data_IF_460836859989
#
_entry.id   IF_460836859989
#
_cell.length_a   1.000
_cell.length_b   1.000
_cell.length_c   1.000
_cell.angle_alpha   90.00
_cell.angle_beta   90.00
_cell.angle_gamma   90.00
#
_symmetry.space_group_name_H-M   'P 1'
#
loop_
_entity.id
_entity.type
_entity.pdbx_description
1 polymer ?
#
# COMPACT_ATOMS: atom_id res chain seq x y z
N UNK A 1 -20.48 3.54 13.55
CA UNK A 1 -19.15 3.51 13.49
C UNK A 1 -18.78 4.72 13.15
N UNK A 2 -17.85 5.41 14.28
CA UNK A 2 -17.01 6.80 13.66
C UNK A 2 -15.61 6.34 13.37
N UNK A 3 -15.50 7.03 11.96
CA UNK A 3 -13.90 6.70 11.09
C UNK A 3 -13.31 7.89 11.14
N UNK A 4 -11.94 8.37 11.52
CA UNK A 4 -11.70 9.69 11.47
C UNK A 4 -10.37 9.57 10.63
N UNK A 5 -9.42 10.44 9.53
CA UNK A 5 -8.43 10.37 9.24
C UNK A 5 -7.51 11.61 9.68
N UNK A 6 -6.72 11.05 9.27
CA UNK A 6 -4.89 11.59 10.29
C UNK A 6 -3.81 11.70 9.00
N UNK A 7 -4.06 13.00 8.81
CA UNK A 7 -3.30 13.70 7.61
C UNK A 7 -3.44 13.53 6.46
N UNK A 8 -3.29 14.39 5.48
CA UNK A 8 -3.31 13.91 4.61
C UNK A 8 -1.67 14.13 3.20
N UNK A 9 -0.85 13.76 4.01
CA UNK A 9 0.40 14.18 3.27
C UNK A 9 0.67 13.31 1.94
N UNK A 10 -0.40 11.40 2.54
CA UNK A 10 -0.80 10.87 1.19
C UNK A 10 -1.77 11.48 0.47
N UNK A 11 -1.43 11.42 -0.73
CA UNK A 11 -2.79 11.60 -1.88
C UNK A 11 -3.92 10.69 -1.69
N UNK A 12 -3.67 9.14 -0.87
CA UNK A 12 -4.60 8.31 -1.00
C UNK A 12 -5.87 8.70 -0.10
N UNK A 13 -5.59 9.53 0.83
CA UNK A 13 -6.44 10.24 1.82
C UNK A 13 -7.67 10.80 0.99
N UNK A 14 -7.57 11.60 -0.24
CA UNK A 14 -9.04 11.97 -0.61
C UNK A 14 -9.41 10.72 -1.48
N UNK A 15 -8.89 9.51 -1.90
CA UNK A 15 -9.68 8.14 -1.99
C UNK A 15 -10.43 8.00 -0.90
N UNK A 16 -9.73 7.31 0.28
CA UNK A 16 -10.08 7.07 1.07
C UNK A 16 -11.40 8.09 2.03
N UNK A 17 -11.24 9.21 1.93
CA UNK A 17 -12.40 10.36 2.48
C UNK A 17 -13.75 10.07 1.77
N UNK A 18 -13.68 9.65 0.16
CA UNK A 18 -14.59 9.85 -0.59
C UNK A 18 -15.73 8.40 -0.59
N UNK A 19 -14.73 7.44 -0.24
CA UNK A 19 -15.35 6.08 0.11
C UNK A 19 -16.14 5.66 1.39
N UNK A 20 -15.23 6.59 2.65
CA UNK A 20 -15.80 6.77 3.50
C UNK A 20 -17.29 7.22 3.59
N UNK A 21 -17.70 8.56 2.63
CA UNK A 21 -18.75 9.32 2.42
C UNK A 21 -19.64 8.03 1.71
N UNK A 22 -19.34 7.83 0.84
CA UNK A 22 -20.14 6.52 0.16
C UNK A 22 -20.50 5.69 1.09
N UNK A 23 -20.18 4.92 2.01
CA UNK A 23 -20.25 4.34 3.15
C UNK A 23 -21.35 4.59 4.17
N UNK A 24 -21.14 6.23 4.20
CA UNK A 24 -22.17 6.69 5.78
C UNK A 24 -23.42 6.74 4.89
N UNK A 25 -23.72 6.50 3.44
CA UNK A 25 -25.57 6.88 2.71
C UNK A 25 -26.09 5.48 3.13
N UNK A 26 -25.40 4.78 3.61
CA UNK A 26 -26.26 2.91 4.14
C UNK A 26 -25.49 2.13 4.82
N UNK A 27 -24.61 2.30 4.92
CA UNK A 27 -23.43 1.45 6.31
C UNK A 27 -23.46 1.66 7.49
N UNK A 28 -24.22 2.91 7.60
CA UNK A 28 -24.03 2.75 8.89
C UNK A 28 -22.24 3.43 9.62
N UNK A 29 -21.87 3.75 8.85
CA UNK A 29 -20.30 4.09 8.67
C UNK A 29 -20.20 5.58 8.59
N UNK A 30 -19.87 6.29 10.02
CA UNK A 30 -19.86 8.23 9.80
C UNK A 30 -18.30 8.57 9.89
N UNK A 31 -18.07 9.48 8.63
CA UNK A 31 -16.76 10.32 8.48
C UNK A 31 -16.67 11.53 9.59
N UNK A 32 -16.25 10.97 11.52
CA UNK A 32 -16.15 11.64 12.22
C UNK A 32 -15.68 13.40 11.79
N UNK A 33 -14.58 13.17 10.77
CA UNK A 33 -13.61 14.50 10.34
C UNK A 33 -12.08 14.08 10.20
N UNK A 34 -11.52 15.24 9.98
CA UNK A 34 -10.07 15.23 9.53
C UNK A 34 -9.33 15.87 10.23
N UNK A 35 -8.26 15.50 10.47
CA UNK A 35 -6.98 16.46 11.42
C UNK A 35 -5.53 16.49 10.09
N UNK A 36 -4.76 16.98 10.33
CA UNK A 36 -3.97 17.70 9.02
C UNK A 36 -2.52 18.28 10.10
N UNK A 37 -1.29 18.07 9.81
CA UNK A 37 -0.13 19.01 9.95
C UNK A 37 0.10 20.46 9.61
N UNK A 38 -0.47 20.40 8.54
CA UNK A 38 -0.99 21.37 7.14
C UNK A 38 -2.71 21.87 7.22
N UNK A 39 -2.64 22.86 8.14
CA UNK A 39 -3.56 23.32 8.58
C UNK A 39 -4.73 23.89 7.16
N UNK A 40 -3.32 24.46 6.10
CA UNK A 40 -4.50 24.87 5.06
C UNK A 40 -4.57 23.85 4.10
N UNK A 41 -4.36 22.47 3.96
CA UNK A 41 -4.36 21.37 3.49
C UNK A 41 -5.88 20.75 4.33
N UNK A 42 -5.79 20.29 5.23
CA UNK A 42 -6.41 20.31 6.21
C UNK A 42 -8.04 20.61 6.41
N UNK A 43 -7.65 21.91 6.11
CA UNK A 43 -9.31 23.14 6.53
C UNK A 43 -9.79 22.92 4.83
N UNK A 44 -9.11 23.13 4.02
CA UNK A 44 -9.11 23.04 2.51
C UNK A 44 -10.13 21.05 2.23
N UNK A 45 -9.75 20.52 2.44
CA UNK A 45 -10.25 19.20 2.53
C UNK A 45 -11.55 19.14 3.24
N UNK A 46 -11.49 19.07 4.60
CA UNK A 46 -12.77 19.67 5.70
C UNK A 46 -13.89 20.18 5.00
N UNK A 47 -13.33 21.30 4.02
CA UNK A 47 -14.68 22.48 3.54
C UNK A 47 -15.28 21.11 2.62
N UNK A 48 -14.16 20.97 1.59
CA UNK A 48 -14.71 20.26 0.15
C UNK A 48 -15.26 19.16 0.23
N UNK A 49 -15.29 18.23 2.18
CA UNK A 49 -15.85 17.15 1.80
C UNK A 49 -17.07 17.37 2.79
N UNK A 50 -17.11 18.76 3.41
CA UNK A 50 -18.18 18.60 3.88
C UNK A 50 -18.14 18.06 5.66
N UNK A 51 -17.28 17.97 6.29
CA UNK A 51 -16.82 17.09 7.60
C UNK A 51 -16.03 18.15 8.27
N UNK A 52 -16.17 17.52 9.59
CA UNK A 52 -15.30 18.37 10.48
C UNK A 52 -13.64 18.22 10.20
N UNK A 53 -13.09 19.66 10.47
CA UNK A 53 -11.64 19.37 10.46
C UNK A 53 -11.53 20.17 12.20
N UNK A 54 -10.78 19.04 13.00
CA UNK A 54 -9.87 19.08 14.13
C UNK A 54 -8.36 19.90 13.77
N UNK A 55 -8.03 20.59 14.73
CA UNK A 55 -6.56 21.93 14.70
C UNK A 55 -5.42 20.60 14.91
N UNK A 56 -5.83 19.26 15.55
CA UNK A 56 -4.35 18.79 16.00
C UNK A 56 -4.95 17.08 15.89
N UNK A 57 -4.12 16.46 15.96
CA UNK A 57 -4.22 14.90 15.62
C UNK A 57 -5.08 14.30 17.22
N UNK A 58 -4.52 14.95 18.06
CA UNK A 58 -5.14 15.06 19.55
C UNK A 58 -6.62 15.10 19.61
N UNK A 59 -7.21 15.83 19.15
CA UNK A 59 -8.11 17.05 19.27
C UNK A 59 -9.68 15.70 18.19
N UNK A 60 -9.06 15.20 17.44
CA UNK A 60 -9.63 14.08 16.64
C UNK A 60 -9.73 12.90 17.51
N UNK A 61 -8.74 12.34 18.02
CA UNK A 61 -8.56 11.39 18.72
C UNK A 61 -9.29 11.16 20.20
N UNK A 62 -9.66 12.51 21.02
CA UNK A 62 -10.13 12.79 22.02
C UNK A 62 -11.21 12.77 21.71
N UNK A 63 -12.39 13.41 20.72
CA UNK A 63 -13.26 12.95 19.72
C UNK A 63 -13.96 11.40 20.07
N UNK A 64 -13.07 10.52 19.92
CA UNK A 64 -13.07 8.83 20.36
C UNK A 64 -13.91 8.42 19.00
N UNK A 65 -13.26 8.85 17.94
CA UNK A 65 -13.62 7.31 16.43
C UNK A 65 -13.29 5.93 17.13
N UNK A 66 -14.12 5.26 16.88
CA UNK A 66 -14.06 3.32 16.66
C UNK A 66 -12.40 3.34 15.52
N UNK A 67 -12.81 4.06 14.74
CA UNK A 67 -11.10 3.76 13.81
C UNK A 67 -10.51 5.20 13.12
N UNK A 68 -9.29 5.13 13.02
CA UNK A 68 -8.83 6.24 12.03
C UNK A 68 -7.86 5.45 10.57
N UNK A 69 -7.66 6.10 9.56
CA UNK A 69 -6.91 6.25 8.28
C UNK A 69 -5.98 6.83 8.90
N UNK A 70 -4.64 6.51 9.05
CA UNK A 70 -3.31 7.49 9.28
C UNK A 70 -2.83 7.38 7.33
N UNK A 71 -2.73 8.73 6.97
CA UNK A 71 -2.34 9.06 5.63
C UNK A 71 -1.42 10.22 5.81
N UNK A 72 -0.31 9.84 6.54
CA UNK A 72 1.06 11.04 6.88
C UNK A 72 2.25 10.79 5.51
N UNK A 73 2.76 10.77 5.81
CA UNK A 73 4.77 10.76 5.55
C UNK A 73 5.18 9.43 5.97
N UNK A 74 5.60 8.57 5.28
CA UNK A 74 6.06 7.17 5.70
C UNK A 74 6.87 7.00 7.54
N UNK A 75 8.16 8.31 7.08
CA UNK A 75 8.61 8.29 8.56
C UNK A 75 7.73 8.30 9.93
N UNK A 76 6.58 9.22 9.91
CA UNK A 76 5.52 9.50 10.78
C UNK A 76 4.60 8.81 11.21
N UNK A 77 4.39 7.68 10.63
CA UNK A 77 3.16 6.54 10.96
C UNK A 77 3.13 6.22 11.98
N UNK A 78 4.75 5.49 12.68
CA UNK A 78 4.84 5.41 14.27
C UNK A 78 3.96 6.32 15.53
N UNK A 79 4.50 7.41 15.20
CA UNK A 79 3.71 8.01 15.89
C UNK A 79 2.47 8.33 16.19
N UNK A 80 1.87 8.41 15.08
CA UNK A 80 0.56 8.48 14.73
C UNK A 80 -0.57 7.17 15.43
N UNK A 81 0.74 5.97 14.97
CA UNK A 81 0.15 4.97 15.52
C UNK A 81 0.06 4.40 16.90
N UNK A 82 1.40 5.09 17.81
CA UNK A 82 1.70 4.84 19.11
C UNK A 82 0.38 5.12 19.88
N UNK A 83 0.02 6.90 19.39
CA UNK A 83 -1.09 7.92 19.72
C UNK A 83 -2.52 7.17 19.22
N UNK A 84 -2.73 6.88 18.08
CA UNK A 84 -4.14 6.11 18.43
C UNK A 84 -3.89 4.66 19.56
N UNK A 85 -3.46 3.79 19.40
CA UNK A 85 -3.08 2.77 19.77
C UNK A 85 -3.48 2.77 21.70
N UNK A 86 -2.84 4.32 22.21
CA UNK A 86 -2.51 4.35 23.34
C UNK A 86 -4.33 5.02 24.02
N UNK A 87 -5.40 5.25 23.24
CA UNK A 87 -6.63 5.65 23.03
C UNK A 87 -7.48 4.18 22.98
N UNK A 88 -7.10 3.67 22.68
CA UNK A 88 -7.89 2.07 22.14
C UNK A 88 -8.59 1.56 20.76
N UNK A 89 -7.85 3.01 19.63
CA UNK A 89 -8.34 3.57 18.37
C UNK A 89 -7.93 2.43 17.22
N UNK A 90 -8.85 1.50 16.52
CA UNK A 90 -8.36 1.11 15.41
C UNK A 90 -7.78 1.58 14.28
N UNK A 91 -6.59 1.11 13.89
CA UNK A 91 -5.84 1.91 12.81
C UNK A 91 -6.04 1.11 11.65
N UNK A 92 -6.17 1.68 10.18
CA UNK A 92 -5.96 1.51 8.82
C UNK A 92 -4.72 2.53 8.51
N UNK A 93 -3.22 2.29 8.61
CA UNK A 93 -2.20 2.78 8.45
C UNK A 93 -1.63 3.06 6.89
N UNK A 94 -1.20 3.94 6.28
CA UNK A 94 -0.72 3.96 4.82
C UNK A 94 0.45 2.84 4.77
N UNK A 95 0.82 2.36 3.31
CA UNK A 95 1.88 1.57 3.31
C UNK A 95 2.59 2.78 2.64
N UNK A 96 4.67 2.03 2.93
CA UNK A 96 5.11 1.55 3.90
C UNK A 96 4.58 1.25 5.15
N UNK A 97 4.20 0.33 6.08
CA UNK A 97 3.99 0.95 7.62
C UNK A 97 5.07 1.84 8.24
N UNK A 98 6.09 1.28 7.66
CA UNK A 98 7.34 2.26 8.56
C UNK A 98 8.34 2.21 7.36
N UNK A 99 9.24 3.10 7.43
CA UNK A 99 10.41 3.36 7.24
C UNK A 99 11.73 2.34 7.61
N UNK A 100 11.96 2.08 8.76
CA UNK A 100 12.85 1.26 9.45
C UNK A 100 11.96 -0.02 10.30
N UNK A 101 12.92 -1.05 10.27
CA UNK A 101 12.59 -2.39 11.10
C UNK A 101 11.92 -2.17 12.41
N UNK A 102 12.54 -0.76 13.65
CA UNK A 102 12.07 -0.38 14.43
C UNK A 102 11.09 0.26 15.07
N UNK A 103 10.86 0.65 13.48
CA UNK A 103 9.39 1.88 13.65
C UNK A 103 8.09 0.20 13.54
N UNK A 104 8.64 -0.32 12.58
CA UNK A 104 7.64 -1.63 12.04
C UNK A 104 7.26 -2.52 12.88
N UNK A 105 7.73 -2.48 13.70
CA UNK A 105 7.88 -3.81 14.90
C UNK A 105 7.25 -3.15 16.40
N UNK A 106 8.02 -1.59 16.32
CA UNK A 106 7.20 -0.54 17.21
C UNK A 106 5.41 -0.48 17.18
N UNK A 107 4.79 0.15 15.72
CA UNK A 107 4.16 0.07 15.52
C UNK A 107 3.10 -1.48 15.89
N UNK A 108 3.40 -2.28 14.99
CA UNK A 108 2.97 -3.73 15.38
C UNK A 108 2.50 -4.17 17.44
N UNK A 109 4.22 -3.93 18.01
CA UNK A 109 3.61 -4.10 19.20
C UNK A 109 2.99 -3.27 20.28
N UNK A 110 2.61 -2.07 19.93
CA UNK A 110 1.85 -1.14 20.10
C UNK A 110 0.45 -1.22 19.97
N UNK A 111 0.25 -1.92 18.91
CA UNK A 111 -1.43 -2.26 18.72
C UNK A 111 -1.76 -3.70 19.39
N UNK A 112 -1.04 -4.15 18.87
CA UNK A 112 -1.09 -5.74 19.74
C UNK A 112 -1.08 -5.80 21.62
N UNK A 113 -0.48 -4.77 21.96
CA UNK A 113 -0.84 -4.39 23.05
C UNK A 113 -2.06 -3.89 23.62
N UNK A 114 -2.05 -2.88 23.11
CA UNK A 114 -3.74 -2.13 22.95
C UNK A 114 -4.98 -3.40 22.71
N UNK A 115 -4.13 -4.21 22.06
CA UNK A 115 -5.71 -5.09 21.49
C UNK A 115 -6.63 -4.64 20.43
N UNK A 116 -5.81 -3.88 19.55
CA UNK A 116 -6.51 -2.87 18.50
C UNK A 116 -6.39 -3.56 17.37
N UNK A 117 -7.37 -3.49 16.30
CA UNK A 117 -6.92 -3.52 15.02
C UNK A 117 -5.97 -2.74 14.66
N UNK A 118 -4.76 -3.63 13.58
CA UNK A 118 -4.29 -3.21 12.78
C UNK A 118 -3.90 -3.70 11.48
N UNK A 119 -4.35 -2.67 10.90
CA UNK A 119 -4.52 -2.86 9.25
C UNK A 119 -3.40 -1.95 8.51
N UNK A 120 -2.92 -2.71 7.19
CA UNK A 120 -1.95 -2.14 6.58
C UNK A 120 -2.89 -1.59 5.27
N UNK A 121 -2.76 -1.01 4.82
CA UNK A 121 -3.23 -0.25 3.71
C UNK A 121 -2.80 -1.24 2.07
N UNK A 122 -2.37 -2.18 1.72
CA UNK A 122 -2.20 -2.55 0.40
C UNK A 122 -3.15 -3.35 -0.25
N UNK A 123 -3.93 -1.98 -0.84
CA UNK A 123 -5.36 -1.91 -1.46
C UNK A 123 -5.10 -3.10 -2.76
N UNK A 124 -4.14 -3.43 -3.50
CA UNK A 124 -4.01 -5.02 -4.48
C UNK A 124 -4.53 -5.97 -4.44
N UNK A 125 -5.00 -6.58 -2.72
CA UNK A 125 -5.06 -7.68 -1.80
C UNK A 125 -6.49 -8.06 -2.57
N UNK A 126 -6.76 -6.37 -2.55
CA UNK A 126 -8.99 -6.50 -2.95
C UNK A 126 -8.92 -6.31 -4.27
N UNK A 127 -8.36 -6.31 -5.64
CA UNK A 127 -8.36 -6.20 -6.74
C UNK A 127 -8.61 -7.09 -7.33
N UNK A 128 -9.87 -7.34 -8.04
CA UNK A 128 -10.38 -8.66 -8.70
C UNK A 128 -9.63 -10.02 -9.41
N UNK A 129 -8.94 -9.10 -10.29
CA UNK A 129 -7.91 -10.43 -10.64
C UNK A 129 -7.29 -10.88 -9.66
N UNK A 130 -6.76 -10.24 -8.82
CA UNK A 130 -5.47 -11.24 -7.89
C UNK A 130 -6.65 -12.22 -6.98
N UNK A 131 -7.59 -11.34 -6.14
CA UNK A 131 -8.73 -12.12 -5.86
C UNK A 131 -8.90 -14.03 -6.08
N UNK A 132 -9.49 -13.84 -7.64
CA UNK A 132 -9.38 -14.62 -8.39
C UNK A 132 -8.55 -15.63 -8.11
N UNK A 133 -7.46 -14.98 -8.25
CA UNK A 133 -5.96 -15.72 -8.69
C UNK A 133 -5.75 -15.98 -7.35
N UNK A 134 -5.95 -15.70 -5.76
CA UNK A 134 -6.17 -16.20 -4.94
C UNK A 134 -6.83 -17.68 -5.02
N UNK A 135 -8.51 -17.31 -4.82
CA UNK A 135 -9.15 -18.06 -5.34
C UNK A 135 -8.67 -19.42 -5.66
N UNK A 136 -7.99 -19.37 -7.04
CA UNK A 136 -7.92 -20.79 -7.77
C UNK A 136 -6.54 -21.37 -7.04
N UNK A 137 -5.83 -20.95 -6.59
CA UNK A 137 -4.53 -21.16 -5.92
C UNK A 137 -4.79 -21.94 -4.46
N UNK A 138 -6.08 -21.58 -3.76
CA UNK A 138 -6.34 -21.95 -2.94
C UNK A 138 -7.10 -23.58 -2.90
N UNK A 139 -7.40 -23.59 -3.97
CA UNK A 139 -8.37 -24.68 -4.40
C UNK A 139 -7.65 -25.38 -4.97
N UNK A 140 -6.10 -25.33 -5.33
CA UNK A 140 -5.21 -26.19 -6.21
C UNK A 140 -4.94 -26.26 -7.42
N UNK A 141 -6.14 -25.36 -8.14
CA UNK A 141 -6.14 -25.37 -10.01
C UNK A 141 -4.94 -25.15 -10.34
N UNK A 142 -3.92 -24.60 -9.85
CA UNK A 142 -2.70 -24.49 -10.54
C UNK A 142 -1.58 -25.45 -10.31
N UNK A 143 -1.67 -26.11 -9.01
CA UNK A 143 -0.72 -26.86 -8.52
C UNK A 143 0.50 -26.13 -7.53
N UNK A 144 1.64 -26.35 -7.81
CA UNK A 144 2.79 -25.57 -6.89
C UNK A 144 2.97 -24.78 -7.74
N UNK A 145 3.53 -23.09 -7.16
CA UNK A 145 4.23 -22.04 -7.55
C UNK A 145 5.54 -22.22 -7.85
N UNK A 146 6.50 -22.22 -9.03
CA UNK A 146 7.36 -22.31 -8.64
C UNK A 146 8.47 -20.91 -9.03
N UNK A 147 7.77 -19.54 -9.80
CA UNK A 147 8.31 -18.76 -9.78
C UNK A 147 7.37 -17.67 -10.19
N UNK A 148 7.91 -15.90 -9.74
CA UNK A 148 7.21 -15.02 -10.98
C UNK A 148 8.12 -14.18 -11.24
N UNK A 149 7.65 -13.46 -12.13
CA UNK A 149 8.29 -12.45 -13.05
C UNK A 149 7.31 -11.21 -13.19
N UNK A 150 7.66 -10.38 -12.13
CA UNK A 150 7.09 -9.41 -11.67
C UNK A 150 7.39 -8.06 -11.80
N UNK A 151 6.56 -7.07 -11.87
CA UNK A 151 6.89 -5.48 -12.41
C UNK A 151 5.74 -4.72 -11.51
N UNK A 152 6.20 -3.69 -10.96
CA UNK A 152 5.77 -2.28 -10.05
C UNK A 152 6.00 -1.04 -11.07
N UNK A 153 5.44 -0.59 -11.76
CA UNK A 153 6.22 0.16 -12.39
C UNK A 153 4.97 1.66 -12.43
N UNK A 154 5.69 2.91 -11.77
CA UNK A 154 5.03 4.33 -11.74
C UNK A 154 5.46 5.28 -12.35
N UNK A 155 4.61 6.42 -12.55
CA UNK A 155 4.89 7.56 -12.97
C UNK A 155 5.97 7.98 -11.27
N UNK A 156 7.00 9.18 -12.00
CA UNK A 156 7.78 9.89 -10.57
C UNK A 156 6.33 10.58 -9.94
N UNK A 157 6.21 10.12 -8.62
CA UNK A 157 5.46 10.44 -7.65
C UNK A 157 5.48 12.59 -7.26
N UNK A 158 6.30 13.42 -7.72
CA UNK A 158 6.33 14.67 -7.14
C UNK A 158 5.12 15.61 -8.09
N UNK A 159 4.67 14.85 -8.30
CA UNK A 159 3.29 15.61 -9.30
C UNK A 159 2.19 15.39 -8.22
N UNK A 160 2.32 14.58 -7.34
CA UNK A 160 1.49 14.24 -6.07
C UNK A 160 1.48 14.81 -4.84
N UNK A 161 3.10 14.47 -4.47
CA UNK A 161 3.48 15.31 -3.16
C UNK A 161 5.13 15.12 -3.07
N UNK A 162 5.98 15.93 -2.80
CA UNK A 162 7.60 16.25 -2.68
C UNK A 162 8.17 15.50 -2.16
N UNK A 163 7.57 15.07 -1.14
CA UNK A 163 7.85 14.00 0.14
C UNK A 163 7.89 12.60 -0.42
N UNK A 164 7.31 12.41 -1.23
CA UNK A 164 8.17 11.11 -1.78
C UNK A 164 9.78 10.43 -2.26
N UNK A 165 9.44 11.30 -2.83
CA UNK A 165 11.45 11.69 -2.81
C UNK A 165 12.09 12.14 -2.28
N UNK A 166 11.65 12.68 -0.91
CA UNK A 166 12.83 13.01 -0.15
C UNK A 166 12.98 11.41 0.96
N UNK A 167 14.58 11.20 0.43
CA UNK A 167 14.88 10.24 1.76
C UNK A 167 14.34 9.75 2.94
N UNK A 168 14.48 10.91 3.63
CA UNK A 168 13.83 10.83 5.26
C UNK A 168 12.35 10.86 5.47
N UNK A 169 11.87 11.28 5.04
CA UNK A 169 10.17 11.16 4.83
C UNK A 169 9.88 9.90 4.62
N UNK A 170 9.84 9.41 2.97
CA UNK A 170 9.50 8.29 1.98
C UNK A 170 10.19 7.28 2.78
N UNK A 171 11.63 7.12 3.79
CA UNK A 171 12.57 6.04 3.41
C UNK A 171 13.47 5.32 2.17
N UNK A 172 13.56 6.01 1.17
CA UNK A 172 13.54 5.53 -0.21
C UNK A 172 13.07 5.97 -1.17
N UNK A 173 13.22 5.74 -2.31
CA UNK A 173 12.93 5.95 -3.57
C UNK A 173 12.10 4.53 -4.16
N UNK A 174 12.11 4.36 -5.47
CA UNK A 174 10.92 3.48 -6.34
C UNK A 174 11.38 2.15 -5.21
N UNK A 175 11.87 1.89 -4.65
CA UNK A 175 12.13 -0.10 -4.08
C UNK A 175 11.11 0.56 -2.70
N UNK A 176 11.11 1.34 -2.56
CA UNK A 176 10.39 1.95 -0.98
C UNK A 176 9.02 1.46 -1.26
N UNK A 177 8.71 2.50 -2.49
CA UNK A 177 7.26 2.89 -2.62
C UNK A 177 6.66 1.36 -2.95
N UNK A 178 7.31 0.59 -4.22
CA UNK A 178 6.95 -0.49 -5.36
C UNK A 178 7.01 -2.19 -4.32
N UNK A 179 8.18 -2.20 -4.38
CA UNK A 179 8.70 -3.75 -4.08
C UNK A 179 7.42 -4.19 -2.91
N UNK A 180 7.10 -3.69 -1.66
CA UNK A 180 6.38 -3.50 -0.54
C UNK A 180 5.08 -4.57 -0.92
N UNK A 181 4.26 -3.79 -2.59
CA UNK A 181 3.96 -4.34 -3.07
C UNK A 181 3.96 -6.01 -3.34
N UNK A 182 4.38 -5.80 -4.28
CA UNK A 182 4.98 -7.48 -5.00
C UNK A 182 5.18 -8.22 -4.10
N UNK A 183 6.16 -7.90 -2.85
CA UNK A 183 6.39 -8.86 -1.79
C UNK A 183 5.20 -9.33 -0.96
N UNK A 184 4.04 -8.33 -0.44
CA UNK A 184 2.87 -8.39 0.05
C UNK A 184 1.71 -9.77 -0.93
N UNK A 185 1.73 -9.54 -2.35
CA UNK A 185 1.38 -10.29 -2.95
C UNK A 185 1.60 -11.81 -2.82
N UNK A 186 3.13 -11.98 -3.43
CA UNK A 186 3.40 -12.93 -3.09
C UNK A 186 3.78 -13.44 -2.12
N UNK A 187 3.60 -12.99 -1.15
CA UNK A 187 3.31 -13.43 0.58
C UNK A 187 2.20 -14.33 0.82
N UNK A 188 1.28 -13.47 0.20
CA UNK A 188 -0.13 -13.69 0.03
C UNK A 188 -0.25 -15.26 -0.50
N UNK A 189 0.05 -15.15 -2.14
CA UNK A 189 -0.21 -16.06 -2.44
C UNK A 189 0.42 -17.22 -2.50
N UNK A 190 1.48 -17.39 -1.76
CA UNK A 190 2.15 -18.29 -1.54
C UNK A 190 2.08 -18.79 -0.01
N UNK A 191 1.81 -18.08 0.99
CA UNK A 191 1.64 -18.49 2.65
C UNK A 191 3.44 -18.94 3.19
N UNK A 192 3.88 -18.04 2.08
CA UNK A 192 5.37 -18.08 2.63
C UNK A 192 6.47 -17.01 2.65
N UNK A 193 7.37 -16.64 3.56
CA UNK A 193 8.03 -15.30 3.85
C UNK A 193 9.21 -15.54 3.10
N UNK A 194 9.86 -14.22 2.83
CA UNK A 194 11.02 -14.30 2.10
C UNK A 194 12.14 -14.31 2.49
N UNK A 195 12.82 -15.40 2.56
CA UNK A 195 14.33 -15.64 2.55
C UNK A 195 15.37 -14.70 2.10
N UNK A 196 15.38 -14.66 0.51
CA UNK A 196 16.43 -13.78 0.51
C UNK A 196 16.17 -12.92 -0.77
N UNK A 197 17.16 -11.67 -0.02
CA UNK A 197 17.03 -10.51 -1.54
C UNK A 197 18.22 -9.91 -2.14
N UNK A 198 18.63 -9.93 -3.29
CA UNK A 198 19.22 -9.56 -4.02
C UNK A 198 18.71 -8.41 -4.62
N UNK A 199 19.43 -6.79 -4.90
CA UNK A 199 19.13 -6.19 -5.55
C UNK A 199 20.05 -5.33 -6.46
N UNK A 200 20.07 -4.59 -7.62
CA UNK A 200 20.60 -3.46 -7.85
C UNK A 200 19.62 -2.18 -8.25
N UNK A 201 20.50 -1.23 -8.24
CA UNK A 201 19.66 0.02 -8.63
C UNK A 201 20.03 0.84 -9.40
N UNK A 202 19.52 1.66 -10.04
CA UNK A 202 20.01 3.09 -10.50
C UNK A 202 18.78 4.51 -10.72
N UNK A 203 19.25 5.48 -10.68
CA UNK A 203 18.99 6.23 -11.23
C UNK A 203 18.97 7.08 -12.23
N UNK A 204 18.88 6.62 -13.13
CA UNK A 204 18.68 6.86 -14.75
C UNK A 204 17.65 7.60 -15.48
N UNK A 205 16.26 7.10 -15.34
CA UNK A 205 15.44 7.86 -15.21
C UNK A 205 15.64 9.40 -14.35
N UNK A 206 15.02 10.14 -14.62
CA UNK A 206 14.91 11.71 -13.20
C UNK A 206 16.03 11.57 -12.48
N UNK A 207 17.37 11.54 -13.51
CA UNK A 207 18.48 11.39 -12.88
C UNK A 207 18.90 13.10 -11.50
N UNK A 208 18.53 14.14 -12.63
CA UNK A 208 18.78 15.23 -12.43
C UNK A 208 17.66 15.81 -11.40
N UNK A 209 16.80 15.13 -11.33
CA UNK A 209 15.36 15.68 -10.71
C UNK A 209 15.15 15.12 -8.84
N UNK A 210 15.51 14.00 -9.09
CA UNK A 210 15.76 13.45 -7.33
C UNK A 210 16.82 12.66 -6.65
N UNK A 211 17.01 12.71 -5.46
CA UNK A 211 18.23 12.04 -4.96
C UNK A 211 17.92 10.99 -4.71
N UNK A 212 16.80 10.32 -4.93
CA UNK A 212 16.63 9.02 -4.16
C UNK A 212 16.88 7.82 -5.50
N UNK A 213 16.86 6.40 -5.88
CA UNK A 213 16.40 5.58 -6.78
C UNK A 213 15.35 5.43 -7.25
N UNK A 214 15.47 5.45 -8.48
CA UNK A 214 14.15 5.20 -9.63
C UNK A 214 13.84 4.18 -10.51
N UNK A 215 15.05 3.38 -9.82
CA UNK A 215 14.83 1.70 -10.63
C UNK A 215 15.51 0.81 -9.96
N UNK A 216 14.88 -0.38 -9.83
CA UNK A 216 15.49 -1.80 -9.19
C UNK A 216 14.60 -2.49 -10.12
N UNK A 217 16.12 -3.80 -9.92
CA UNK A 217 15.64 -5.04 -10.50
C UNK A 217 16.03 -6.04 -8.85
N UNK A 218 15.20 -6.44 -8.65
CA UNK A 218 15.57 -7.71 -7.31
C UNK A 218 15.34 -9.04 -8.09
N UNK A 219 15.73 -9.69 -7.01
CA UNK A 219 15.51 -11.39 -7.31
C UNK A 219 15.64 -11.90 -5.76
N UNK A 220 14.58 -12.53 -5.27
CA UNK A 220 14.16 -13.13 -4.18
C UNK A 220 14.07 -14.39 -4.20
N UNK A 221 14.44 -15.59 -2.52
CA UNK A 221 13.86 -16.50 -2.88
C UNK A 221 12.81 -16.15 -1.74
N UNK A 222 12.01 -17.44 -1.43
CA UNK A 222 10.97 -17.71 -0.58
C UNK A 222 11.43 -19.12 -0.18
N UNK A 223 11.02 -19.16 1.44
CA UNK A 223 11.59 -20.30 2.22
C UNK A 223 11.00 -22.12 1.65
N UNK A 224 9.54 -21.43 1.00
CA UNK A 224 9.40 -22.77 0.31
C UNK A 224 9.90 -23.16 -0.76
N UNK A 225 11.23 -22.45 -1.01
CA UNK A 225 11.66 -22.56 -2.83
C UNK A 225 11.56 -21.85 -3.56
N UNK A 226 10.10 -21.41 -3.67
CA UNK A 226 9.43 -20.62 -4.91
C UNK A 226 10.67 -19.06 -4.85
N UNK A 227 10.95 -18.55 -6.19
CA UNK A 227 11.59 -17.78 -6.39
C UNK A 227 11.12 -16.20 -7.38
N UNK A 228 11.45 -15.51 -7.42
CA UNK A 228 11.33 -13.86 -8.07
C UNK A 228 12.01 -13.05 -8.40
N UNK A 229 11.46 -12.65 -9.46
CA UNK A 229 11.79 -11.28 -10.28
C UNK A 229 11.13 -10.19 -9.94
N UNK A 230 11.62 -8.92 -9.23
CA UNK A 230 11.21 -7.40 -9.56
C UNK A 230 11.83 -6.60 -10.09
N UNK A 231 10.83 -5.97 -11.88
CA UNK A 231 11.05 -4.64 -11.52
C UNK A 231 10.37 -3.50 -10.84
N UNK A 232 11.04 -2.75 -9.98
CA UNK A 232 10.62 -1.70 -9.21
C UNK A 232 10.53 -0.57 -9.21
N UNK A 233 10.16 0.47 -10.31
CA UNK A 233 10.89 1.66 -10.99
C UNK A 233 9.30 2.72 -11.22
N UNK A 234 9.82 4.03 -11.11
CA UNK A 234 9.78 5.24 -11.50
C UNK A 234 9.49 5.28 -12.83
N UNK A 235 9.51 4.58 -14.11
CA UNK A 235 9.67 4.79 -15.65
C UNK A 235 8.73 4.60 -16.50
N UNK A 236 7.44 5.10 -15.72
CA UNK A 236 6.07 5.72 -16.65
C UNK A 236 6.23 6.82 -16.87
N UNK A 237 6.10 7.27 -18.09
CA UNK A 237 6.24 8.74 -18.48
C UNK A 237 4.61 9.24 -18.43
N UNK A 238 4.52 10.48 -18.00
CA UNK A 238 3.35 11.64 -17.48
C UNK A 238 1.98 11.02 -18.56
N UNK A 239 2.34 10.42 -19.49
CA UNK A 239 0.98 10.32 -20.66
C UNK A 239 0.78 8.93 -20.58
N UNK A 240 0.86 7.93 -19.53
CA UNK A 240 0.74 6.76 -19.51
C UNK A 240 -1.15 6.15 -18.64
N UNK A 241 -1.08 5.39 -19.75
CA UNK A 241 -2.47 4.74 -19.34
C UNK A 241 -3.21 4.98 -18.02
N UNK A 242 -2.08 4.86 -17.23
CA UNK A 242 -2.31 4.57 -15.62
C UNK A 242 -1.01 5.07 -15.00
N UNK A 243 -1.25 5.86 -13.92
CA UNK A 243 -0.19 6.62 -12.91
C UNK A 243 0.68 5.63 -12.32
N UNK A 244 -0.02 4.39 -12.18
CA UNK A 244 0.97 3.12 -12.03
C UNK A 244 0.25 1.63 -12.31
N UNK A 245 1.49 0.76 -12.32
CA UNK A 245 1.10 -0.47 -13.05
C UNK A 245 1.52 -1.90 -12.25
N UNK A 246 0.77 -3.01 -11.43
CA UNK A 246 1.72 -4.03 -11.16
C UNK A 246 0.95 -5.02 -11.92
N UNK A 247 1.92 -5.87 -12.35
CA UNK A 247 2.06 -6.94 -13.66
C UNK A 247 2.54 -8.26 -12.65
N UNK A 248 2.62 -9.34 -13.78
CA UNK A 248 3.17 -10.48 -13.39
C UNK A 248 3.05 -11.42 -14.12
N UNK A 249 3.72 -12.63 -14.68
CA UNK A 249 3.77 -13.93 -14.72
C UNK A 249 3.94 -15.03 -13.78
N UNK A 250 3.04 -15.71 -13.56
CA UNK A 250 3.36 -16.56 -12.62
C UNK A 250 3.75 -18.09 -13.05
N UNK A 251 4.84 -18.77 -12.50
CA UNK A 251 4.74 -20.31 -13.56
C UNK A 251 4.69 -21.32 -12.18
N UNK A 252 3.74 -22.18 -12.66
CA UNK A 252 3.18 -23.14 -11.92
C UNK A 252 3.39 -24.42 -12.57
N UNK A 253 3.38 -25.31 -11.48
CA UNK A 253 3.02 -27.03 -12.01
C UNK A 253 2.23 -27.15 -13.71
N UNK A 254 0.92 -26.54 -13.46
CA UNK A 254 0.02 -27.18 -14.63
C UNK A 254 -0.02 -26.28 -15.42
N UNK A 255 0.87 -24.78 -15.45
CA UNK A 255 1.12 -23.73 -16.62
C UNK A 255 1.42 -22.64 -16.10
N UNK A 256 1.20 -21.11 -16.96
CA UNK A 256 1.24 -19.91 -17.00
C UNK A 256 0.15 -19.27 -16.20
N UNK A 257 0.23 -18.09 -15.21
CA UNK A 257 -0.73 -17.45 -14.76
C UNK A 257 -0.04 -16.41 -15.16
N UNK A 258 -0.51 -15.03 -16.50
CA UNK A 258 -0.55 -13.43 -16.62
C UNK A 258 -1.69 -13.33 -15.94
N UNK A 259 -1.21 -12.17 -15.59
CA UNK A 259 -1.83 -10.62 -15.19
C UNK A 259 -1.20 -9.31 -14.75
N UNK A 260 -1.90 -7.93 -15.66
CA UNK A 260 -1.78 -7.53 -15.44
C UNK A 260 -3.24 -6.16 -14.45
N UNK A 261 -2.90 -6.23 -13.26
CA UNK A 261 -4.14 -6.02 -12.30
C UNK A 261 -4.70 -4.54 -12.60
N UNK A 262 -4.40 -3.17 -13.28
CA UNK A 262 -4.47 -2.40 -13.82
C UNK A 262 -5.31 -2.45 -14.75
N UNK A 263 -5.47 -3.35 -15.99
CA UNK A 263 -5.76 -3.52 -17.34
C UNK A 263 -7.36 -4.08 -17.00
N UNK A 264 -8.38 -3.27 -16.13
CA UNK A 264 -10.04 -3.79 -15.75
C UNK A 264 -10.29 -2.30 -16.47
N UNK A 265 -10.63 -1.95 -17.85
CA UNK A 265 -11.07 -1.16 -18.64
C UNK A 265 -11.26 -1.45 -19.55
N UNK A 266 -12.29 -0.40 -20.68
CA UNK A 266 -13.18 -0.69 -21.95
C UNK A 266 -12.53 0.68 -22.37
N UNK A 267 -11.40 0.06 -23.42
CA UNK A 267 -11.45 1.43 -24.80
C UNK A 267 -12.72 1.52 -25.47
N UNK A 268 -12.71 3.03 -25.45
CA UNK A 268 -13.65 3.85 -26.37
C UNK A 268 -13.21 4.77 -26.86
N UNK A 269 -13.94 4.41 -28.41
CA UNK A 269 -13.06 5.32 -29.26
C UNK A 269 -14.17 5.86 -30.22
N UNK A 270 -14.45 7.31 -29.86
CA UNK A 270 -15.62 8.01 -30.43
C UNK A 270 -15.13 9.00 -31.09
N UNK A 271 -15.87 9.43 -32.26
CA UNK A 271 -15.21 10.09 -33.52
C UNK A 271 -16.02 11.88 -33.14
N UNK A 272 -16.57 12.07 -32.49
CA UNK A 272 -17.57 13.07 -32.03
C UNK A 272 -16.27 14.00 -30.99
N UNK A 273 -15.25 12.72 -30.04
CA UNK A 273 -13.98 12.84 -29.10
C UNK A 273 -12.89 13.05 -29.75
N UNK A 274 -12.86 13.01 -30.37
CA UNK A 274 -11.38 12.71 -31.59
C UNK A 274 -10.41 12.32 -30.63
N UNK A 275 -10.78 11.33 -29.60
CA UNK A 275 -9.66 10.88 -28.65
C UNK A 275 -9.98 9.37 -28.03
N UNK A 276 -9.52 9.14 -27.72
CA UNK A 276 -9.47 7.70 -26.71
C UNK A 276 -9.89 7.86 -25.31
N UNK A 277 -10.90 6.83 -24.83
CA UNK A 277 -11.10 6.93 -23.23
C UNK A 277 -10.92 5.97 -22.85
N UNK A 278 -10.68 5.73 -21.42
CA UNK A 278 -10.58 4.73 -20.86
C UNK A 278 -11.47 4.61 -19.77
N UNK A 279 -12.54 3.66 -19.95
CA UNK A 279 -13.78 3.37 -19.15
C UNK A 279 -13.84 2.30 -18.16
N UNK A 280 -12.85 2.65 -16.99
CA UNK A 280 -12.54 1.49 -16.05
C UNK A 280 -14.04 0.60 -15.59
N UNK A 281 -13.80 -0.53 -15.36
CA UNK A 281 -15.18 -1.42 -14.86
C UNK A 281 -14.05 -2.27 -13.82
N UNK A 282 -14.60 -3.23 -12.68
CA UNK A 282 -14.36 -3.47 -12.11
C UNK A 282 -14.68 -3.18 -10.47
N UNK A 283 -13.72 -3.94 -9.65
CA UNK A 283 -13.78 -3.44 -7.99
C UNK A 283 -12.85 -2.30 -8.03
N UNK A 284 -13.54 -1.20 -7.05
CA UNK A 284 -13.33 -0.43 -6.25
C UNK A 284 -12.28 -0.87 -5.52
N UNK A 285 -10.83 -0.91 -5.54
CA UNK A 285 -9.71 -1.55 -4.31
C UNK A 285 -10.06 -0.92 -3.26
N UNK A 286 -10.14 0.43 -3.27
CA UNK A 286 -9.67 1.28 -1.69
C UNK A 286 -11.14 1.29 -1.26
N UNK A 287 -12.17 1.15 -2.21
CA UNK A 287 -13.42 0.83 -1.10
C UNK A 287 -13.54 -0.23 -0.34
N UNK A 288 -13.07 -1.52 -1.08
CA UNK A 288 -13.19 -3.03 -0.61
C UNK A 288 -12.13 -2.99 0.60
N UNK A 289 -10.92 -2.28 0.33
CA UNK A 289 -10.12 -2.21 1.53
C UNK A 289 -10.66 -1.36 2.68
N UNK A 290 -11.49 -0.48 2.34
CA UNK A 290 -11.76 0.09 3.89
C UNK A 290 -13.37 -0.31 4.40
N UNK A 291 -13.81 -1.02 3.24
CA UNK A 291 -14.97 -1.68 3.96
C UNK A 291 -14.43 -2.76 4.69
N UNK A 292 -13.08 -3.67 4.67
CA UNK A 292 -12.83 -4.83 5.28
C UNK A 292 -11.89 -4.25 6.43
N UNK A 293 -11.61 -2.86 6.66
CA UNK A 293 -11.54 -2.21 7.63
C UNK A 293 -12.65 -2.36 8.83
N UNK A 294 -13.57 -1.26 8.13
CA UNK A 294 -15.07 -1.35 8.76
C UNK A 294 -15.54 -2.80 9.45
N UNK A 295 -15.49 -3.25 8.80
CA UNK A 295 -16.29 -4.81 8.89
C UNK A 295 -15.08 -5.99 10.08
N UNK A 296 -14.09 -5.34 9.76
CA UNK A 296 -13.00 -6.30 11.12
C UNK A 296 -13.33 -5.48 12.52
N UNK A 297 -13.69 -4.62 12.52
CA UNK A 297 -14.10 -3.67 13.26
C UNK A 297 -15.24 -4.15 13.96
N UNK A 298 -16.29 -4.32 13.39
CA UNK A 298 -17.71 -4.60 13.25
C UNK A 298 -17.82 -5.88 14.03
N UNK A 299 -17.12 -6.93 13.08
CA UNK A 299 -16.94 -8.26 13.36
C UNK A 299 -16.16 -8.82 14.67
N UNK A 300 -15.03 -7.96 15.16
CA UNK A 300 -13.80 -8.38 15.91
C UNK A 300 -12.80 -9.37 15.32
N UNK A 301 -13.20 -9.39 13.91
CA UNK A 301 -12.04 -10.18 13.44
C UNK A 301 -11.01 -9.84 12.90
N UNK A 302 -9.32 -10.37 12.65
CA UNK A 302 -8.23 -9.95 11.75
C UNK A 302 -8.59 -9.66 10.38
N UNK A 303 -7.61 -8.08 10.31
CA UNK A 303 -8.28 -8.06 8.56
C UNK A 303 -7.78 -8.33 7.73
N UNK A 304 -8.17 -8.57 6.53
CA UNK A 304 -7.49 -9.17 5.50
C UNK A 304 -5.84 -9.40 4.96
N UNK A 305 -5.97 -8.20 5.29
CA UNK A 305 -4.37 -7.14 5.58
C UNK A 305 -4.19 -6.90 6.91
N UNK A 306 -2.90 -7.87 7.24
CA UNK A 306 -2.45 -7.27 8.91
C UNK A 306 -1.28 -6.21 9.22
N UNK A 307 -0.80 -5.60 10.08
CA UNK A 307 0.21 -4.96 10.71
C UNK A 307 0.85 -6.06 10.19
N UNK A 308 1.30 -7.40 10.72
CA UNK A 308 2.37 -8.11 10.74
C UNK A 308 2.35 -8.05 9.34
N UNK A 309 1.59 -8.31 8.20
CA UNK A 309 1.48 -8.32 6.27
C UNK A 309 2.62 -7.05 6.21
N UNK A 310 2.45 -5.86 6.69
CA UNK A 310 2.73 -4.29 6.97
C UNK A 310 4.66 -4.78 7.01
N UNK A 311 4.67 -5.06 8.30
CA UNK A 311 5.97 -5.56 8.67
C UNK A 311 7.04 -6.67 7.92
N UNK A 312 6.69 -7.81 7.08
CA UNK A 312 6.93 -8.54 6.72
C UNK A 312 7.56 -7.84 5.16
N UNK A 313 6.68 -7.19 4.60
CA UNK A 313 7.14 -6.37 3.65
C UNK A 313 7.85 -5.71 3.47
N UNK A 314 7.94 -4.75 4.63
CA UNK A 314 8.98 -3.69 4.85
C UNK A 314 10.59 -4.37 5.72
N UNK A 315 10.33 -5.53 5.83
CA UNK A 315 11.65 -6.86 6.39
C UNK A 315 12.35 -6.94 4.71
N UNK A 316 11.55 -6.99 4.05
CA UNK A 316 12.31 -7.74 2.91
C UNK A 316 12.64 -6.43 1.45
N UNK A 317 11.94 -5.74 1.54
CA UNK A 317 11.99 -4.17 1.17
C UNK A 317 13.62 -3.37 2.04
N UNK A 318 13.85 -3.70 3.12
CA UNK A 318 15.05 -3.40 3.47
C UNK A 318 16.02 -3.90 3.60
N UNK A 319 15.74 -5.32 3.25
CA UNK A 319 16.92 -6.43 2.85
C UNK A 319 17.38 -5.75 1.28
N UNK A 320 16.43 -5.27 0.48
CA UNK A 320 17.17 -5.13 -0.95
C UNK A 320 17.97 -3.31 -0.91
N UNK A 321 17.38 -2.83 0.34
CA UNK A 321 18.59 -1.38 0.12
C UNK A 321 20.11 -2.04 0.84
N UNK A 322 20.45 -3.10 1.58
CA UNK A 322 20.95 -3.71 2.29
C UNK A 322 21.75 -4.34 1.01
N UNK A 323 21.12 -5.16 0.22
CA UNK A 323 21.76 -5.90 -0.80
C UNK A 323 22.05 -4.63 -1.66
N UNK A 324 22.06 -3.20 -1.99
CA UNK A 324 22.31 -2.34 -3.08
C UNK A 324 23.74 -2.06 -2.74
N UNK A 325 23.29 -1.67 -0.96
CA UNK A 325 24.57 -1.07 -0.06
C UNK A 325 26.05 -2.31 -0.15
N UNK A 326 25.71 -3.71 -0.01
CA UNK A 326 26.72 -4.42 0.08
C UNK A 326 27.20 -5.48 -1.04
N UNK A 327 26.31 -5.18 -2.38
CA UNK A 327 26.62 -5.95 -3.59
C UNK A 327 26.26 -7.51 -3.32
N UNK A 328 25.87 -7.89 -2.38
CA UNK A 328 25.34 -9.26 -1.90
C UNK A 328 24.18 -9.91 -1.93
N UNK A 329 23.32 -11.19 -1.66
CA UNK A 329 22.18 -11.36 -1.60
C UNK A 329 22.57 -11.11 0.07
N UNK A 330 21.28 -10.97 0.75
CA UNK A 330 20.74 -10.76 2.21
C UNK A 330 19.60 -11.87 2.32
N UNK A 331 19.82 -12.69 3.68
CA UNK A 331 19.00 -13.26 3.88
C UNK A 331 18.14 -12.28 5.21
N UNK A 332 16.68 -12.74 4.63
CA UNK A 332 15.26 -11.86 5.07
C UNK A 332 15.75 -12.43 6.97
N UNK A 333 15.78 -11.40 7.74
CA UNK A 333 15.60 -12.11 9.27
C UNK A 333 14.14 -11.92 9.86
N UNK A 334 13.55 -12.58 9.55
CA UNK A 334 12.05 -13.18 9.77
C UNK A 334 12.06 -13.51 11.61
N UNK A 335 11.57 -12.51 12.13
CA UNK A 335 11.92 -12.97 13.87
C UNK A 335 10.25 -12.43 14.06
#
# INVERSE_FOLDING_TARGET
>A
MKIGILSFAHHHGEAYIANLRRMSEGQGVELLGVADDDPMRGQRIASQNQTLYFHSYEDLLEAKPDGVIICSENNRHRALVEMAASRDIHVLCEKPIATTLEDARAIVDACDKAGIILMTAFPMRFSTPLLEIKFRLDNGDFGDVYCFNATNQGELPTKHRDWFVDPELAGGGAIMDHTVHLVDIMRWFLGSEVETMYARTNKIFHADEVNVETGALEMLTFQNGTFATIDASWSRPPYWFTWGGLAFEMITQRGAVVVDAFRQNVNIYRHDWQRSNLAYWGSDMNHAMVSDFVAAIREQRPPRVTGVDGLRAVEATLAAYESVRTGQTVHVKST
#
